data_IF_778522312644
#
_entry.id   IF_778522312644
#
_cell.length_a   1.000
_cell.length_b   1.000
_cell.length_c   1.000
_cell.angle_alpha   90.00
_cell.angle_beta   90.00
_cell.angle_gamma   90.00
#
_symmetry.space_group_name_H-M   'P 1'
#
loop_
_entity.id
_entity.type
_entity.pdbx_description
1 polymer ?
#
# COMPACT_ATOMS: atom_id res chain seq x y z
N UNK A 1 2.45 52.76 19.52
CA UNK A 1 2.47 52.34 20.75
C UNK A 1 0.87 52.30 21.00
N UNK A 2 -0.11 51.98 19.81
CA UNK A 2 -1.70 52.01 20.12
C UNK A 2 -2.39 50.91 19.44
N UNK A 3 -1.63 49.82 18.69
CA UNK A 3 -1.82 48.71 18.13
C UNK A 3 -2.41 47.04 18.49
N UNK A 4 -1.92 47.02 20.00
CA UNK A 4 -1.52 46.09 20.55
C UNK A 4 -2.62 45.42 21.67
N UNK A 5 -4.01 45.71 22.02
CA UNK A 5 -5.26 45.74 22.77
C UNK A 5 -6.22 45.57 21.77
N UNK A 6 -6.30 44.83 20.45
CA UNK A 6 -7.48 44.44 20.14
C UNK A 6 -7.86 43.27 20.87
N UNK A 7 -8.91 42.93 21.67
CA UNK A 7 -9.43 41.62 21.47
C UNK A 7 -9.66 40.73 20.44
N UNK A 8 -9.31 39.66 20.64
CA UNK A 8 -9.87 39.06 19.50
C UNK A 8 -11.40 38.59 19.55
N UNK A 9 -11.71 39.30 18.10
CA UNK A 9 -13.28 38.90 17.97
C UNK A 9 -13.44 37.74 17.65
N UNK A 10 -14.10 37.31 18.04
CA UNK A 10 -14.82 36.13 17.98
C UNK A 10 -16.32 35.97 17.28
N UNK A 11 -16.84 35.33 16.57
CA UNK A 11 -18.43 35.43 16.66
C UNK A 11 -19.46 35.08 17.95
N UNK A 12 -18.77 34.26 18.91
CA UNK A 12 -19.65 33.97 19.95
C UNK A 12 -19.13 35.18 20.87
N UNK A 13 -18.11 36.24 20.74
CA UNK A 13 -18.25 37.01 21.71
C UNK A 13 -18.51 38.21 21.59
N UNK A 14 -19.03 38.73 19.80
CA UNK A 14 -19.91 39.80 19.06
C UNK A 14 -20.62 40.28 20.08
N UNK A 15 -21.53 41.32 19.76
CA UNK A 15 -22.94 41.56 20.40
C UNK A 15 -23.30 41.19 18.90
N UNK A 16 -24.85 40.67 19.22
CA UNK A 16 -25.78 40.18 18.49
C UNK A 16 -26.52 41.52 16.87
N UNK A 17 -26.14 42.79 17.45
CA UNK A 17 -26.86 43.82 16.67
C UNK A 17 -26.09 44.11 15.42
N UNK A 18 -24.32 43.41 15.72
CA UNK A 18 -23.42 44.11 15.20
C UNK A 18 -23.50 43.91 13.58
N UNK A 19 -23.48 45.13 12.43
CA UNK A 19 -23.51 44.88 11.81
C UNK A 19 -22.90 43.65 10.52
N UNK A 20 -21.70 43.53 10.82
CA UNK A 20 -20.66 42.58 10.61
C UNK A 20 -21.21 41.38 10.48
N UNK A 21 -21.89 41.20 12.34
CA UNK A 21 -22.31 39.97 12.21
C UNK A 21 -23.18 39.39 11.76
N UNK A 22 -24.46 40.40 11.21
CA UNK A 22 -25.67 39.98 10.81
C UNK A 22 -25.29 39.79 9.74
N UNK A 23 -24.30 40.46 8.49
CA UNK A 23 -24.15 40.22 7.42
C UNK A 23 -23.11 38.72 7.64
N UNK A 24 -22.73 38.68 8.26
CA UNK A 24 -22.03 37.05 8.07
C UNK A 24 -23.05 35.81 8.17
N UNK A 25 -23.91 36.19 9.63
CA UNK A 25 -24.94 34.96 9.48
C UNK A 25 -26.35 34.77 8.39
N UNK A 26 -26.19 36.22 7.47
CA UNK A 26 -27.09 36.47 6.25
C UNK A 26 -26.24 35.15 5.08
N UNK A 27 -25.33 35.25 5.42
CA UNK A 27 -23.98 34.42 4.25
C UNK A 27 -24.08 33.03 4.30
N UNK A 28 -24.63 32.89 5.83
CA UNK A 28 -24.47 31.53 6.13
C UNK A 28 -26.01 31.18 5.83
N UNK A 29 -27.08 31.77 6.26
CA UNK A 29 -28.50 31.54 6.02
C UNK A 29 -28.56 31.46 3.94
N UNK A 30 -27.64 32.33 3.67
CA UNK A 30 -27.91 32.01 2.07
C UNK A 30 -27.35 30.43 1.49
N UNK A 31 -26.06 30.08 1.76
CA UNK A 31 -25.53 28.45 2.10
C UNK A 31 -26.80 27.85 2.21
N UNK A 32 -27.28 27.68 3.33
CA UNK A 32 -28.13 26.69 4.21
C UNK A 32 -29.10 26.47 2.86
N UNK A 33 -29.86 27.82 2.60
CA UNK A 33 -31.18 27.79 1.53
C UNK A 33 -30.35 26.96 0.09
N UNK A 34 -29.38 27.65 -0.17
CA UNK A 34 -29.29 27.06 -1.65
C UNK A 34 -28.75 25.32 -1.38
N UNK A 35 -28.07 25.06 0.03
CA UNK A 35 -28.08 23.56 0.06
C UNK A 35 -29.54 23.08 0.39
N UNK A 36 -29.93 23.54 1.08
CA UNK A 36 -31.78 22.77 1.26
C UNK A 36 -32.83 22.58 0.10
N UNK A 37 -32.47 23.64 -0.70
CA UNK A 37 -33.55 23.67 -2.03
C UNK A 37 -32.67 22.54 -2.80
N UNK A 38 -31.34 22.10 -2.93
CA UNK A 38 -31.04 21.32 -3.64
C UNK A 38 -30.97 19.98 -3.09
N UNK A 39 -30.97 19.95 -1.99
CA UNK A 39 -31.51 18.44 -0.80
C UNK A 39 -32.88 18.36 -1.11
N UNK A 40 -33.65 18.89 -1.71
CA UNK A 40 -35.26 18.70 -1.54
C UNK A 40 -35.42 17.06 -2.39
N UNK A 41 -34.11 16.37 -3.08
CA UNK A 41 -34.49 15.79 -4.55
C UNK A 41 -33.39 14.65 -3.68
N UNK A 42 -33.08 14.01 -2.91
CA UNK A 42 -31.79 12.64 -2.74
C UNK A 42 -30.33 13.24 -3.15
N UNK A 43 -30.48 14.64 -3.49
CA UNK A 43 -28.54 15.06 -4.49
C UNK A 43 -27.89 15.53 -4.04
N UNK A 44 -28.09 15.35 -2.40
CA UNK A 44 -26.94 15.57 -1.50
C UNK A 44 -26.36 14.35 -0.86
N UNK A 45 -27.51 13.07 -1.26
CA UNK A 45 -27.19 11.83 -0.80
C UNK A 45 -26.01 11.16 -1.62
N UNK A 46 -25.85 11.44 -2.84
CA UNK A 46 -24.93 10.74 -3.90
C UNK A 46 -24.00 12.22 -3.96
N UNK A 47 -22.10 11.75 -3.71
CA UNK A 47 -21.27 12.46 -4.16
C UNK A 47 -21.41 12.94 -5.42
N UNK A 48 -21.17 11.85 -6.38
CA UNK A 48 -21.25 12.77 -7.39
C UNK A 48 -22.28 13.99 -7.95
N UNK A 49 -23.09 14.24 -7.23
CA UNK A 49 -24.69 14.99 -7.82
C UNK A 49 -23.79 16.24 -6.75
N UNK A 50 -23.35 16.69 -5.75
CA UNK A 50 -22.26 17.41 -4.84
C UNK A 50 -21.19 17.84 -5.90
N UNK A 51 -20.21 16.79 -6.47
CA UNK A 51 -18.96 17.19 -7.37
C UNK A 51 -19.57 18.08 -8.67
N UNK A 52 -20.52 17.88 -9.65
CA UNK A 52 -21.53 18.39 -10.56
C UNK A 52 -21.71 19.56 -9.88
N UNK A 53 -22.52 20.04 -8.91
CA UNK A 53 -22.95 21.12 -8.47
C UNK A 53 -21.39 21.83 -8.33
N UNK A 54 -20.52 21.59 -7.76
CA UNK A 54 -19.26 22.10 -7.69
C UNK A 54 -18.48 22.44 -9.08
N UNK A 55 -18.29 21.95 -9.83
CA UNK A 55 -18.14 21.86 -11.31
C UNK A 55 -18.81 23.37 -11.73
N UNK A 56 -19.73 23.12 -11.90
CA UNK A 56 -20.71 24.51 -12.30
C UNK A 56 -20.44 25.18 -11.98
N UNK A 57 -20.58 25.69 -10.49
CA UNK A 57 -19.82 27.04 -9.77
C UNK A 57 -18.43 27.06 -9.99
N UNK A 58 -17.30 26.13 -10.40
CA UNK A 58 -15.98 26.36 -10.83
C UNK A 58 -16.35 27.15 -11.89
N UNK A 59 -16.97 27.05 -12.98
CA UNK A 59 -17.13 27.36 -14.58
C UNK A 59 -17.61 29.21 -14.34
N UNK A 60 -18.72 28.83 -13.51
CA UNK A 60 -19.34 30.55 -13.25
C UNK A 60 -18.07 31.44 -12.44
N UNK A 61 -17.21 30.74 -11.52
CA UNK A 61 -15.98 31.22 -10.90
C UNK A 61 -14.69 31.86 -11.95
N UNK A 62 -14.78 30.98 -12.92
CA UNK A 62 -13.46 30.86 -14.06
C UNK A 62 -14.01 31.90 -14.44
N UNK A 63 -15.14 32.51 -15.12
CA UNK A 63 -15.95 33.74 -15.68
C UNK A 63 -15.70 34.98 -14.84
N UNK A 64 -15.92 34.82 -13.50
CA UNK A 64 -16.08 35.92 -12.34
C UNK A 64 -14.68 36.23 -12.45
N UNK A 65 -13.18 35.90 -12.44
CA UNK A 65 -12.36 35.79 -12.12
C UNK A 65 -11.63 36.05 -13.78
N UNK A 66 -12.49 36.14 -15.11
CA UNK A 66 -11.76 36.50 -16.19
C UNK A 66 -10.93 35.99 -16.53
N UNK A 67 -10.78 34.48 -16.63
CA UNK A 67 -10.20 33.35 -16.93
C UNK A 67 -10.89 33.25 -18.49
N UNK A 68 -12.62 33.24 -18.12
CA UNK A 68 -13.00 32.65 -19.17
C UNK A 68 -13.94 33.69 -20.06
N UNK A 69 -14.68 33.36 -21.45
CA UNK A 69 -15.20 34.62 -21.20
C UNK A 69 -16.82 34.51 -20.98
N UNK A 70 -17.45 35.54 -20.79
CA UNK A 70 -18.70 35.58 -20.29
C UNK A 70 -19.90 34.73 -21.08
N UNK A 71 -20.61 34.34 -19.51
CA UNK A 71 -21.68 33.31 -19.90
C UNK A 71 -22.91 33.96 -20.23
N UNK A 72 -23.14 33.82 -21.26
CA UNK A 72 -24.40 34.39 -21.79
C UNK A 72 -25.53 33.95 -21.20
N UNK A 73 -25.85 32.48 -21.25
CA UNK A 73 -26.87 31.57 -20.87
C UNK A 73 -27.22 30.52 -20.54
N UNK A 74 -27.74 29.64 -19.87
CA UNK A 74 -27.70 27.90 -19.31
C UNK A 74 -27.07 27.55 -20.47
N UNK A 75 -27.29 27.49 -21.48
CA UNK A 75 -27.09 26.73 -22.59
C UNK A 75 -25.57 26.77 -22.60
N UNK A 76 -24.77 28.27 -22.85
CA UNK A 76 -23.09 28.26 -22.96
C UNK A 76 -23.00 27.98 -21.81
N UNK A 77 -23.42 27.58 -20.55
CA UNK A 77 -23.08 27.05 -19.29
C UNK A 77 -22.97 25.01 -19.16
N UNK A 78 -24.12 25.36 -20.23
CA UNK A 78 -23.97 23.63 -20.25
C UNK A 78 -23.09 23.18 -21.78
N UNK A 79 -22.99 23.62 -22.07
CA UNK A 79 -21.80 23.50 -23.41
C UNK A 79 -20.76 23.10 -22.80
N UNK A 80 -20.14 24.45 -21.97
CA UNK A 80 -18.74 24.85 -21.32
C UNK A 80 -18.97 23.68 -20.60
N UNK A 81 -19.48 23.05 -19.72
CA UNK A 81 -19.40 21.92 -18.66
C UNK A 81 -18.92 20.66 -19.07
N UNK A 82 -19.93 20.11 -20.80
CA UNK A 82 -19.39 18.75 -21.08
C UNK A 82 -18.13 19.02 -22.03
N UNK A 83 -17.67 20.71 -22.82
CA UNK A 83 -16.51 20.76 -23.26
C UNK A 83 -15.47 20.64 -21.71
N UNK A 84 -15.60 21.53 -21.29
CA UNK A 84 -14.44 20.99 -19.59
C UNK A 84 -14.54 19.78 -18.65
N UNK A 85 -15.87 19.10 -18.75
CA UNK A 85 -15.43 17.82 -17.58
C UNK A 85 -16.03 16.55 -18.64
N UNK A 86 -16.10 16.46 -19.92
CA UNK A 86 -16.51 15.14 -20.78
C UNK A 86 -18.37 15.19 -20.53
N UNK A 87 -18.32 13.98 -21.42
CA UNK A 87 -20.11 13.90 -21.25
C UNK A 87 -20.69 12.83 -20.10
N UNK A 88 -21.85 13.66 -19.41
CA UNK A 88 -22.68 13.43 -18.37
C UNK A 88 -23.61 13.23 -18.37
N UNK A 89 -24.76 11.68 -18.26
CA UNK A 89 -25.83 11.26 -18.74
C UNK A 89 -26.94 12.29 -17.94
N UNK A 90 -26.72 12.61 -16.45
CA UNK A 90 -27.41 13.46 -15.39
C UNK A 90 -27.60 14.58 -15.76
N UNK A 91 -26.52 15.20 -16.32
CA UNK A 91 -26.25 16.54 -16.54
C UNK A 91 -27.16 17.34 -17.77
N UNK A 92 -28.45 17.41 -17.68
CA UNK A 92 -29.15 18.52 -18.59
C UNK A 92 -28.90 19.65 -18.48
N UNK A 93 -29.77 20.65 -19.93
CA UNK A 93 -29.76 21.74 -19.73
C UNK A 93 -31.17 21.75 -18.85
N UNK A 94 -31.58 21.31 -18.57
CA UNK A 94 -32.92 21.39 -17.03
C UNK A 94 -31.93 21.37 -15.99
N UNK A 95 -31.34 20.62 -15.37
CA UNK A 95 -30.74 20.46 -14.59
C UNK A 95 -29.71 21.79 -14.33
N UNK A 96 -29.01 22.40 -15.48
CA UNK A 96 -28.12 23.45 -15.36
C UNK A 96 -29.23 25.09 -15.15
N UNK A 97 -30.72 24.97 -15.64
CA UNK A 97 -31.62 25.63 -15.13
C UNK A 97 -32.48 26.09 -14.15
N UNK A 98 -32.46 24.54 -13.62
CA UNK A 98 -32.89 24.65 -11.72
C UNK A 98 -31.40 25.28 -11.29
N UNK A 99 -30.33 24.66 -11.67
CA UNK A 99 -29.44 25.29 -10.45
C UNK A 99 -28.97 26.75 -10.70
N UNK A 100 -29.52 27.39 -11.81
CA UNK A 100 -29.06 28.32 -11.95
C UNK A 100 -29.93 29.42 -11.17
N UNK A 101 -31.21 28.95 -11.25
CA UNK A 101 -32.59 29.36 -10.34
C UNK A 101 -32.03 29.22 -9.21
N UNK A 102 -32.09 28.26 -8.14
CA UNK A 102 -31.31 28.24 -7.06
C UNK A 102 -30.95 29.44 -6.76
N UNK A 103 -29.36 28.99 -7.51
CA UNK A 103 -28.33 30.66 -6.91
C UNK A 103 -28.39 31.59 -7.34
N UNK A 104 -29.51 32.12 -8.06
CA UNK A 104 -30.56 33.35 -8.52
C UNK A 104 -31.10 34.10 -7.10
N UNK A 105 -32.19 32.77 -6.59
CA UNK A 105 -32.57 32.58 -5.82
C UNK A 105 -32.25 33.38 -4.42
N UNK A 106 -30.81 32.63 -4.14
CA UNK A 106 -30.04 33.19 -3.11
C UNK A 106 -29.22 34.14 -2.89
N UNK A 107 -29.05 35.16 -3.97
CA UNK A 107 -28.05 35.95 -4.28
C UNK A 107 -26.96 35.84 -5.08
N UNK A 108 -26.40 34.36 -5.10
CA UNK A 108 -25.13 33.57 -5.51
C UNK A 108 -24.69 34.65 -6.65
N UNK A 109 -25.76 34.25 -7.70
CA UNK A 109 -25.54 35.22 -9.52
C UNK A 109 -26.59 36.33 -9.36
N UNK A 110 -26.04 36.83 -10.02
CA UNK A 110 -27.06 37.63 -11.32
C UNK A 110 -27.25 37.23 -12.52
N UNK A 111 -28.72 36.78 -12.66
CA UNK A 111 -29.05 36.44 -14.16
C UNK A 111 -30.09 37.78 -14.38
N UNK A 112 -28.85 38.57 -15.56
CA UNK A 112 -29.54 39.13 -16.81
C UNK A 112 -29.89 38.26 -17.94
N UNK A 113 -30.66 39.18 -18.78
CA UNK A 113 -30.95 38.65 -19.73
C UNK A 113 -29.71 38.82 -21.15
N UNK A 114 -28.77 38.65 -20.79
CA UNK A 114 -27.55 38.87 -21.85
C UNK A 114 -26.27 38.13 -21.15
N UNK A 115 -26.73 37.55 -19.43
CA UNK A 115 -25.52 37.09 -18.49
C UNK A 115 -25.75 37.12 -17.58
N UNK A 116 -24.80 36.09 -17.25
CA UNK A 116 -24.97 35.03 -15.84
C UNK A 116 -23.70 35.71 -15.32
N UNK A 117 -23.68 36.32 -14.41
CA UNK A 117 -22.62 36.61 -13.19
C UNK A 117 -22.68 36.66 -11.98
N UNK A 118 -21.49 36.28 -11.19
CA UNK A 118 -21.09 35.86 -9.74
C UNK A 118 -21.69 37.07 -8.73
N UNK A 119 -22.09 36.85 -7.88
CA UNK A 119 -22.29 38.00 -7.25
C UNK A 119 -21.28 37.75 -5.44
N UNK A 120 -21.18 38.66 -4.89
CA UNK A 120 -19.74 38.57 -4.18
C UNK A 120 -19.97 37.77 -2.57
N UNK A 121 -21.64 37.25 -2.52
CA UNK A 121 -21.84 36.24 -1.85
C UNK A 121 -21.54 35.05 -1.88
N UNK A 122 -21.81 34.96 -3.43
CA UNK A 122 -21.76 33.74 -4.56
C UNK A 122 -20.43 33.28 -4.02
N UNK A 123 -19.06 33.84 -4.17
CA UNK A 123 -17.39 33.97 -4.66
C UNK A 123 -17.41 33.60 -3.29
N UNK A 124 -17.49 34.44 -2.37
CA UNK A 124 -17.44 34.00 -1.11
C UNK A 124 -18.10 32.69 -0.63
N UNK A 125 -18.63 32.20 -0.72
CA UNK A 125 -19.26 30.98 -0.37
C UNK A 125 -19.05 29.71 -1.85
N UNK A 126 -18.62 30.13 -2.38
CA UNK A 126 -17.92 29.06 -3.67
C UNK A 126 -16.53 29.00 -2.73
N UNK A 127 -15.54 30.11 -2.35
CA UNK A 127 -14.13 29.91 -2.14
C UNK A 127 -14.14 29.06 -0.65
N UNK A 128 -15.29 28.96 0.19
CA UNK A 128 -15.71 28.40 1.40
C UNK A 128 -15.84 27.19 0.84
N UNK A 129 -16.57 26.39 -0.06
CA UNK A 129 -17.11 25.10 -0.21
C UNK A 129 -15.94 24.22 -1.25
N UNK A 130 -15.11 25.03 -1.76
CA UNK A 130 -14.18 24.72 -2.51
C UNK A 130 -12.80 24.36 -1.44
N UNK A 131 -12.56 25.28 -0.89
CA UNK A 131 -12.13 25.06 0.55
C UNK A 131 -12.15 23.66 1.34
N UNK A 132 -13.55 23.66 1.51
CA UNK A 132 -14.11 22.52 2.35
C UNK A 132 -13.57 21.21 1.97
N UNK A 133 -13.77 20.95 -0.02
CA UNK A 133 -14.21 19.99 -0.55
C UNK A 133 -12.20 19.68 -0.64
N UNK A 134 -11.70 20.64 -1.00
CA UNK A 134 -10.45 20.01 -1.06
C UNK A 134 -9.51 19.95 -0.08
N UNK A 135 -10.08 20.43 1.13
CA UNK A 135 -9.66 19.56 2.64
C UNK A 135 -10.09 18.34 3.11
N UNK A 136 -11.12 18.29 2.62
CA UNK A 136 -11.56 17.03 3.00
C UNK A 136 -10.93 15.98 1.65
N UNK A 137 -10.79 15.97 0.26
CA UNK A 137 -10.19 15.08 -0.33
C UNK A 137 -8.62 14.86 -0.07
N UNK A 138 -8.09 16.24 0.49
CA UNK A 138 -6.78 16.31 0.81
C UNK A 138 -6.36 15.32 2.26
N UNK A 139 -7.35 15.54 3.34
CA UNK A 139 -7.30 14.44 4.40
C UNK A 139 -7.53 13.11 3.74
N UNK A 140 -8.76 12.81 2.92
CA UNK A 140 -9.26 11.15 2.22
C UNK A 140 -8.10 10.86 1.70
N UNK A 141 -7.08 11.40 0.66
CA UNK A 141 -6.03 11.13 0.35
C UNK A 141 -5.07 10.89 1.68
N UNK A 142 -4.36 11.06 2.30
CA UNK A 142 -3.36 10.72 3.15
C UNK A 142 -3.65 9.35 3.77
N UNK A 143 -2.52 8.57 4.62
CA UNK A 143 -2.33 8.21 5.46
C UNK A 143 -2.87 7.80 6.96
N UNK A 144 -3.26 7.64 7.68
CA UNK A 144 -3.56 8.09 9.43
C UNK A 144 -3.26 8.76 10.42
N UNK A 145 -1.57 8.28 9.82
CA UNK A 145 -0.73 9.67 10.01
C UNK A 145 -0.66 10.78 9.80
N UNK A 146 -0.81 10.58 8.41
CA UNK A 146 -0.56 11.79 8.02
C UNK A 146 -1.59 12.64 7.81
N UNK A 147 -2.88 12.25 8.17
CA UNK A 147 -3.91 12.78 8.53
C UNK A 147 -4.03 13.57 9.51
N UNK A 148 -3.65 13.59 10.34
CA UNK A 148 -3.30 14.15 11.58
C UNK A 148 -2.57 15.28 11.37
N UNK A 149 -1.52 15.15 10.59
CA UNK A 149 -0.45 16.14 10.54
C UNK A 149 -0.99 17.29 9.61
N UNK A 150 -1.82 16.93 8.62
CA UNK A 150 -2.19 17.45 7.70
C UNK A 150 -3.31 18.56 8.03
N UNK A 151 -4.17 17.94 9.32
CA UNK A 151 -4.88 18.87 10.24
C UNK A 151 -4.33 19.71 11.23
N UNK A 152 -3.31 19.36 11.44
CA UNK A 152 -2.39 20.31 11.99
C UNK A 152 -1.64 21.09 11.33
N UNK A 153 -1.77 21.07 10.21
CA UNK A 153 -0.62 21.95 9.18
C UNK A 153 -1.92 23.26 9.06
N UNK A 154 -3.21 22.44 8.52
CA UNK A 154 -3.91 23.04 8.31
C UNK A 154 -4.36 24.08 9.49
N UNK A 155 -4.60 23.97 10.57
CA UNK A 155 -4.80 24.59 11.95
C UNK A 155 -4.26 25.84 12.28
N UNK A 156 -2.36 25.20 11.97
CA UNK A 156 -1.71 26.13 11.76
C UNK A 156 -1.65 27.69 11.11
N UNK A 157 -2.41 27.11 9.59
CA UNK A 157 -2.57 28.22 8.29
C UNK A 157 -3.37 29.17 9.01
N UNK A 158 -4.62 28.87 9.19
CA UNK A 158 -6.00 29.12 10.03
C UNK A 158 -5.62 29.76 11.26
N UNK A 159 -4.38 29.32 11.97
CA UNK A 159 -4.57 30.44 13.05
C UNK A 159 -3.68 31.41 12.11
N UNK A 160 -2.62 31.43 11.78
CA UNK A 160 -2.11 32.80 10.30
C UNK A 160 -3.04 33.31 10.00
N UNK A 161 -3.90 33.17 9.37
CA UNK A 161 -4.62 34.18 8.57
C UNK A 161 -5.90 34.50 9.19
N UNK A 162 -5.98 34.22 10.63
CA UNK A 162 -7.14 35.03 11.59
C UNK A 162 -6.34 35.05 12.95
N UNK A 163 -5.75 34.41 13.58
CA UNK A 163 -5.60 34.85 14.68
C UNK A 163 -4.64 36.29 14.89
N UNK A 164 -3.95 36.26 13.50
CA UNK A 164 -2.77 36.98 13.62
C UNK A 164 -3.85 38.56 13.22
N UNK A 165 -4.63 38.35 12.52
CA UNK A 165 -5.69 39.27 12.00
C UNK A 165 -6.83 39.87 13.00
N UNK A 166 -6.26 39.34 14.70
CA UNK A 166 -7.08 39.19 15.94
C UNK A 166 -8.52 38.82 15.50
N UNK A 167 -9.27 38.08 14.71
CA UNK A 167 -10.08 37.13 14.47
C UNK A 167 -10.31 35.61 14.66
N UNK A 168 -9.89 35.47 15.84
CA UNK A 168 -10.33 33.35 16.19
C UNK A 168 -10.24 34.07 17.56
N UNK A 169 -10.31 32.57 18.48
CA UNK A 169 -10.78 32.12 20.16
C UNK A 169 -9.83 31.25 20.19
N UNK A 170 -8.58 31.33 19.99
CA UNK A 170 -7.21 30.69 20.92
C UNK A 170 -6.99 29.15 20.60
N UNK A 171 -8.56 28.35 19.93
CA UNK A 171 -8.88 26.84 19.79
C UNK A 171 -8.11 26.67 18.75
N UNK A 172 -7.67 27.25 17.76
CA UNK A 172 -6.49 26.63 16.86
C UNK A 172 -4.93 25.89 17.18
N UNK A 173 -4.59 26.90 17.74
CA UNK A 173 -2.95 26.49 18.47
C UNK A 173 -3.33 24.99 19.30
N UNK A 174 -4.13 24.82 20.22
CA UNK A 174 -4.95 23.85 21.15
C UNK A 174 -5.01 22.43 19.89
N UNK A 175 -6.30 22.58 19.24
CA UNK A 175 -6.49 21.93 18.23
C UNK A 175 -4.90 21.07 17.06
N UNK A 176 -4.50 22.13 16.44
CA UNK A 176 -3.10 21.88 16.27
C UNK A 176 -1.97 20.79 17.15
N UNK A 177 -2.27 21.07 18.43
CA UNK A 177 -1.04 20.73 19.14
C UNK A 177 -1.39 18.95 19.71
N UNK A 178 -2.73 18.91 19.47
CA UNK A 178 -3.85 17.97 19.72
C UNK A 178 -3.41 16.75 18.67
N UNK A 179 -3.65 17.39 17.40
CA UNK A 179 -3.63 16.28 16.06
C UNK A 179 -2.10 15.83 16.44
N UNK A 180 -0.91 16.96 16.29
CA UNK A 180 0.23 16.48 16.43
C UNK A 180 0.33 14.96 17.50
N UNK A 181 0.13 15.33 18.90
CA UNK A 181 0.01 14.28 19.80
C UNK A 181 -0.36 13.25 19.00
N UNK A 182 -2.13 13.01 18.31
CA UNK A 182 -2.42 12.16 17.84
C UNK A 182 -1.85 11.05 16.77
N UNK A 183 -0.76 12.33 16.09
CA UNK A 183 0.23 11.37 14.93
C UNK A 183 1.28 10.62 15.29
N UNK A 184 1.87 11.16 16.78
CA UNK A 184 2.88 10.76 17.50
C UNK A 184 2.60 9.45 17.59
N UNK A 185 1.02 9.07 18.36
CA UNK A 185 0.70 7.98 18.88
C UNK A 185 0.17 7.11 17.54
N UNK A 186 0.13 7.38 16.60
CA UNK A 186 -0.44 6.41 15.68
C UNK A 186 0.95 6.25 14.82
N UNK A 187 2.31 7.07 14.86
CA UNK A 187 3.68 6.79 14.30
C UNK A 187 4.15 5.99 15.25
N UNK A 188 4.09 5.64 16.53
CA UNK A 188 4.49 4.89 17.44
C UNK A 188 3.90 3.18 17.13
N UNK A 189 2.57 3.25 17.29
CA UNK A 189 1.67 2.12 17.26
C UNK A 189 2.35 1.22 15.48
N UNK A 190 2.22 1.87 14.59
CA UNK A 190 2.30 1.59 13.22
C UNK A 190 4.32 1.74 12.71
N UNK A 191 4.84 2.04 14.04
CA UNK A 191 6.48 1.83 13.55
C UNK A 191 6.87 0.38 13.11
N UNK A 192 6.65 -0.41 13.41
CA UNK A 192 6.38 -1.89 13.09
C UNK A 192 6.25 -2.14 11.85
N UNK A 193 4.93 -1.70 11.37
CA UNK A 193 4.43 -1.79 10.44
C UNK A 193 4.91 -1.07 8.83
N UNK A 194 5.49 0.20 9.44
CA UNK A 194 6.14 0.91 8.86
C UNK A 194 7.97 0.35 8.54
N UNK A 195 8.14 -0.68 9.34
CA UNK A 195 9.85 -1.18 9.36
C UNK A 195 9.14 -2.46 8.53
N UNK A 196 7.94 -3.31 8.49
CA UNK A 196 7.75 -4.25 7.71
C UNK A 196 7.35 -4.34 6.28
N UNK A 197 6.74 -2.83 5.70
CA UNK A 197 6.48 -2.51 4.74
C UNK A 197 7.47 -2.12 3.86
N UNK A 198 8.27 -3.12 2.51
CA UNK A 198 9.36 -2.43 1.39
C UNK A 198 9.21 -1.05 0.80
N UNK A 199 8.20 -0.21 0.51
CA UNK A 199 7.64 0.82 0.67
C UNK A 199 7.61 2.21 1.62
N UNK A 200 7.91 2.06 2.58
CA UNK A 200 7.44 3.25 3.64
C UNK A 200 8.34 4.04 3.89
N UNK A 201 9.53 4.26 3.43
CA UNK A 201 10.61 4.89 3.49
C UNK A 201 10.38 6.20 2.96
N UNK A 202 9.57 6.48 1.23
CA UNK A 202 8.60 7.42 0.75
C UNK A 202 7.58 8.14 2.28
N UNK A 203 6.99 7.43 2.35
CA UNK A 203 6.02 7.20 3.68
C UNK A 203 7.01 7.99 4.83
N UNK A 204 6.93 7.59 5.38
CA UNK A 204 8.07 7.91 6.89
C UNK A 204 8.75 9.22 6.47
N UNK A 205 9.74 9.28 5.36
CA UNK A 205 9.78 11.08 5.06
C UNK A 205 9.14 12.20 4.98
N UNK A 206 7.87 11.89 4.30
CA UNK A 206 6.63 13.02 4.19
C UNK A 206 6.44 13.21 5.28
N UNK A 207 6.28 11.85 6.40
CA UNK A 207 5.82 12.48 7.80
C UNK A 207 7.08 13.17 8.40
N UNK A 208 8.19 12.80 8.71
CA UNK A 208 8.98 13.55 8.84
C UNK A 208 9.21 15.49 9.08
N UNK A 209 8.91 15.08 7.31
CA UNK A 209 9.11 16.32 6.45
C UNK A 209 7.86 16.97 7.31
N UNK A 210 6.31 16.64 6.77
CA UNK A 210 5.49 17.42 7.76
C UNK A 210 5.72 17.81 9.05
N UNK A 211 6.62 16.60 10.08
CA UNK A 211 6.61 17.67 11.52
C UNK A 211 7.28 18.52 11.07
N UNK A 212 8.69 18.43 10.64
CA UNK A 212 9.85 19.26 10.69
C UNK A 212 9.01 20.75 10.40
N UNK A 213 7.50 21.10 9.06
CA UNK A 213 7.19 22.02 8.94
C UNK A 213 6.32 22.84 10.34
N UNK A 214 5.48 21.56 10.96
CA UNK A 214 4.90 21.86 12.02
C UNK A 214 5.75 22.96 13.21
N UNK A 215 7.24 21.88 13.46
CA UNK A 215 7.90 22.34 14.81
C UNK A 215 7.78 24.25 14.10
N UNK A 216 8.26 24.25 12.46
CA UNK A 216 8.66 26.05 12.47
C UNK A 216 7.38 26.56 12.97
N UNK A 217 6.26 26.53 12.24
CA UNK A 217 4.87 27.01 12.45
C UNK A 217 4.80 27.14 14.12
N UNK A 218 4.59 26.00 14.48
CA UNK A 218 4.63 25.83 16.08
C UNK A 218 5.26 26.85 17.00
N UNK A 219 6.19 26.93 17.04
CA UNK A 219 7.62 28.32 17.74
C UNK A 219 7.17 29.38 17.22
N UNK A 220 6.61 29.58 16.12
CA UNK A 220 6.40 31.07 15.65
C UNK A 220 4.68 31.64 16.27
N UNK A 221 4.59 30.58 16.13
CA UNK A 221 3.00 30.94 16.97
C UNK A 221 3.04 30.61 18.84
N UNK A 222 3.50 30.05 19.21
CA UNK A 222 3.93 29.64 20.44
C UNK A 222 4.77 31.13 21.18
N UNK A 223 5.84 31.74 20.04
CA UNK A 223 6.00 33.01 20.45
C UNK A 223 5.35 33.87 20.23
N UNK A 224 4.07 34.15 19.81
CA UNK A 224 3.34 35.22 19.48
C UNK A 224 2.40 35.54 20.61
N UNK A 225 2.44 34.10 21.47
CA UNK A 225 1.43 33.78 22.93
C UNK A 225 1.98 34.45 24.02
N UNK A 226 3.25 34.28 24.08
CA UNK A 226 3.94 34.82 24.96
C UNK A 226 3.84 36.38 25.33
N UNK A 227 3.34 36.96 24.81
CA UNK A 227 3.02 38.59 24.85
C UNK A 227 1.81 38.85 25.90
N UNK A 228 0.65 37.49 25.82
CA UNK A 228 -0.44 37.89 26.69
C UNK A 228 -0.37 36.65 28.01
N UNK A 229 -1.05 38.33 28.82
CA UNK A 229 -0.57 37.63 30.37
C UNK A 229 -1.52 37.03 30.90
N UNK A 230 -1.07 35.71 30.32
CA UNK A 230 -1.64 34.12 30.66
C UNK A 230 -0.78 33.12 30.86
N UNK A 231 0.50 33.28 31.22
CA UNK A 231 1.84 32.38 31.47
C UNK A 231 1.30 31.65 31.74
N UNK A 232 0.78 31.25 33.08
CA UNK A 232 0.23 29.46 33.41
C UNK A 232 -0.41 29.03 32.70
N UNK A 233 -1.42 29.12 31.87
CA UNK A 233 -2.16 28.40 31.17
C UNK A 233 -1.14 28.18 29.90
N UNK A 234 -0.78 28.91 29.49
CA UNK A 234 0.22 28.94 28.56
C UNK A 234 1.34 27.91 28.36
N UNK A 235 1.84 28.05 29.53
CA UNK A 235 3.34 26.91 30.05
C UNK A 235 2.81 25.45 29.59
N UNK A 236 1.90 25.25 29.90
CA UNK A 236 1.16 23.85 30.08
C UNK A 236 0.96 23.39 28.48
N UNK A 237 0.51 24.02 27.49
CA UNK A 237 0.28 24.39 26.05
C UNK A 237 1.88 24.37 25.47
N UNK A 238 2.59 24.98 25.76
CA UNK A 238 4.04 25.45 25.19
C UNK A 238 4.34 24.05 25.79
N UNK A 239 4.29 23.70 26.87
CA UNK A 239 5.27 22.19 27.29
C UNK A 239 4.72 20.63 25.96
N UNK A 240 3.28 20.86 26.37
CA UNK A 240 2.57 19.78 25.31
C UNK A 240 3.13 19.89 23.69
N UNK A 241 3.07 21.16 23.36
CA UNK A 241 3.57 21.09 21.71
C UNK A 241 4.70 21.01 21.78
N UNK A 242 6.00 21.39 22.33
CA UNK A 242 7.34 20.74 22.47
C UNK A 242 7.36 19.80 22.57
N UNK A 243 6.51 18.90 23.61
CA UNK A 243 6.79 17.47 23.56
C UNK A 243 6.57 16.75 22.20
N UNK A 244 5.01 17.38 22.30
CA UNK A 244 4.72 16.15 21.19
C UNK A 244 5.76 16.28 19.93
N UNK A 245 6.13 17.41 19.19
CA UNK A 245 7.01 17.89 18.17
C UNK A 245 8.33 17.16 18.67
N UNK A 246 8.87 17.41 19.10
CA UNK A 246 10.34 16.47 19.76
C UNK A 246 10.13 15.05 19.48
N UNK A 247 9.14 14.55 20.37
CA UNK A 247 8.69 13.27 20.43
C UNK A 247 8.19 12.26 18.89
N UNK A 248 7.64 13.00 17.68
CA UNK A 248 7.22 13.45 16.90
C UNK A 248 8.63 13.12 15.73
N UNK A 249 9.07 13.94 15.72
CA UNK A 249 10.64 14.01 14.91
C UNK A 249 11.89 13.60 15.47
N UNK A 250 12.02 12.95 16.34
CA UNK A 250 12.14 11.89 17.03
C UNK A 250 12.19 10.60 16.61
N UNK A 251 11.07 10.37 16.39
CA UNK A 251 10.48 8.87 16.77
C UNK A 251 10.29 8.46 14.81
N UNK A 252 10.13 9.74 13.87
CA UNK A 252 10.10 9.26 12.56
C UNK A 252 11.49 9.55 11.82
N UNK A 253 12.63 10.15 12.66
CA UNK A 253 13.48 9.85 12.04
C UNK A 253 14.20 9.14 12.60
N UNK A 254 13.90 8.31 13.68
CA UNK A 254 14.51 7.06 14.32
C UNK A 254 14.10 5.90 13.27
N UNK A 255 12.61 5.98 12.82
CA UNK A 255 11.86 5.02 12.02
C UNK A 255 12.90 5.04 10.93
N UNK A 256 13.35 5.72 10.04
CA UNK A 256 13.67 6.61 8.74
C UNK A 256 15.32 5.33 8.69
N UNK A 257 15.92 5.82 9.71
CA UNK A 257 16.88 5.43 10.10
C UNK A 257 17.34 4.11 10.85
N UNK A 258 16.78 3.02 10.99
CA UNK A 258 15.89 2.13 11.02
C UNK A 258 15.89 1.06 9.57
N UNK A 259 15.14 2.22 8.57
CA UNK A 259 14.80 1.26 7.57
C UNK A 259 16.06 1.34 7.16
N UNK A 260 16.82 2.46 7.10
CA UNK A 260 18.20 2.70 6.32
C UNK A 260 19.26 1.58 6.73
N UNK A 261 19.44 1.53 8.21
CA UNK A 261 20.21 0.26 8.36
C UNK A 261 19.98 -1.22 8.08
N UNK A 262 18.69 -1.31 8.24
CA UNK A 262 18.10 -2.71 7.49
C UNK A 262 18.15 -3.33 6.24
N UNK A 263 18.11 -1.98 5.38
CA UNK A 263 18.16 -2.27 3.59
C UNK A 263 19.96 -2.29 3.47
N UNK A 264 20.84 -1.35 4.54
CA UNK A 264 21.91 -1.40 4.58
C UNK A 264 22.75 -3.23 5.04
N UNK A 265 22.16 -3.72 5.35
CA UNK A 265 22.16 -4.65 6.23
C UNK A 265 21.95 -5.78 5.19
N UNK A 266 21.30 -6.03 4.42
CA UNK A 266 20.46 -6.70 3.85
C UNK A 266 22.08 -6.91 2.25
N UNK A 267 22.43 -5.44 2.20
CA UNK A 267 23.72 -5.48 1.13
C UNK A 267 25.02 -5.68 1.78
N UNK A 268 25.23 -5.57 3.05
CA UNK A 268 26.43 -6.38 4.19
C UNK A 268 26.73 -7.54 4.10
N UNK A 269 28.03 -7.96 3.54
CA UNK A 269 28.62 -9.65 3.61
C UNK A 269 28.78 -9.87 5.10
N UNK A 270 28.42 -11.29 5.60
CA UNK A 270 28.54 -11.67 6.57
C UNK A 270 29.88 -11.07 7.24
N UNK A 271 29.92 -10.37 8.83
CA UNK A 271 31.00 -10.49 9.25
C UNK A 271 31.75 -11.54 10.19
N UNK A 272 32.75 -12.03 9.24
CA UNK A 272 33.50 -12.90 9.95
C UNK A 272 33.80 -12.80 11.83
N UNK A 273 34.13 -11.65 12.13
CA UNK A 273 34.31 -11.29 13.66
C UNK A 273 33.53 -10.75 14.52
N UNK A 274 33.11 -11.16 15.90
CA UNK A 274 32.11 -10.56 16.45
C UNK A 274 32.97 -9.61 17.24
N UNK A 275 32.85 -8.72 17.97
CA UNK A 275 33.08 -7.98 19.30
C UNK A 275 32.45 -7.96 20.18
N UNK A 276 32.65 -8.91 21.14
CA UNK A 276 31.55 -9.01 22.29
C UNK A 276 31.35 -8.15 23.16
N UNK A 277 32.12 -7.11 23.72
CA UNK A 277 31.81 -6.01 24.27
C UNK A 277 30.81 -4.85 23.28
N UNK A 278 30.67 -4.74 22.31
CA UNK A 278 30.07 -4.33 21.08
C UNK A 278 29.10 -4.50 21.23
N UNK A 279 28.81 -5.81 21.14
CA UNK A 279 27.42 -7.32 20.88
C UNK A 279 26.67 -6.82 22.48
N UNK A 280 27.43 -7.03 23.54
CA UNK A 280 26.42 -6.88 24.83
C UNK A 280 26.27 -5.94 24.58
N UNK A 281 26.63 -4.71 24.24
CA UNK A 281 26.00 -3.06 24.55
C UNK A 281 24.96 -2.61 23.76
N UNK A 282 24.60 -3.46 22.40
CA UNK A 282 23.94 -3.87 21.82
C UNK A 282 22.60 -4.19 21.95
N UNK A 283 23.27 -5.61 22.86
CA UNK A 283 21.75 -6.49 23.23
C UNK A 283 20.94 -5.54 24.51
N UNK A 284 21.63 -4.99 25.63
CA UNK A 284 20.96 -4.41 26.62
C UNK A 284 20.51 -3.42 26.21
N UNK A 285 21.11 -2.91 24.98
CA UNK A 285 20.31 -1.29 24.78
C UNK A 285 18.86 -1.71 23.50
N UNK A 286 18.78 -2.29 23.16
CA UNK A 286 17.75 -3.29 22.52
C UNK A 286 16.69 -3.48 23.02
N UNK A 287 17.09 -3.97 24.12
CA UNK A 287 15.46 -4.38 25.28
C UNK A 287 15.00 -3.39 25.58
N UNK A 288 15.99 -1.97 26.09
CA UNK A 288 15.15 -0.65 26.02
C UNK A 288 15.59 0.17 25.65
N UNK A 289 15.31 0.58 23.97
CA UNK A 289 15.76 1.53 23.32
C UNK A 289 15.04 2.62 24.05
N UNK A 290 15.55 3.87 24.51
CA UNK A 290 15.12 4.98 24.51
C UNK A 290 14.36 5.79 23.01
N UNK A 291 13.46 6.27 23.48
CA UNK A 291 12.21 7.01 22.24
C UNK A 291 13.32 7.59 21.40
N UNK A 292 13.07 7.05 20.07
CA UNK A 292 12.97 7.41 18.74
C UNK A 292 14.76 7.28 18.53
N UNK A 293 15.67 6.11 19.48
CA UNK A 293 17.01 5.59 18.98
C UNK A 293 16.77 4.61 17.60
N UNK A 294 18.30 4.70 17.08
CA UNK A 294 18.50 4.03 15.60
C UNK A 294 18.53 2.33 16.75
N UNK A 295 18.28 2.26 17.46
CA UNK A 295 18.63 0.85 17.37
C UNK A 295 17.11 0.52 17.72
N UNK A 296 16.93 -0.70 16.93
CA UNK A 296 15.74 -1.88 16.62
C UNK A 296 15.40 -2.66 18.01
N UNK A 297 14.51 -2.58 18.38
CA UNK A 297 14.00 -3.40 19.33
C UNK A 297 13.82 -4.96 19.42
N UNK A 298 14.06 -5.92 19.94
CA UNK A 298 13.62 -7.05 19.58
C UNK A 298 12.46 -7.33 18.47
N UNK A 299 11.35 -6.96 18.73
CA UNK A 299 10.18 -7.54 18.24
C UNK A 299 10.06 -6.54 16.57
N UNK A 300 11.18 -5.16 15.93
CA UNK A 300 11.70 -4.81 14.99
C UNK A 300 12.93 -5.45 14.32
N UNK A 301 13.32 -6.36 15.12
CA UNK A 301 14.70 -7.06 14.61
C UNK A 301 13.83 -8.81 13.88
N UNK A 302 12.90 -8.72 14.84
CA UNK A 302 12.38 -10.11 14.29
C UNK A 302 11.28 -9.85 13.28
N UNK A 303 10.83 -8.42 13.40
CA UNK A 303 9.94 -8.71 12.14
C UNK A 303 10.71 -8.20 10.68
N UNK A 304 11.53 -7.69 10.65
CA UNK A 304 12.43 -7.95 10.15
C UNK A 304 13.06 -9.08 9.62
N UNK A 305 13.25 -10.04 10.42
CA UNK A 305 13.95 -11.48 9.55
C UNK A 305 12.39 -12.15 9.09
N UNK A 306 11.36 -11.43 9.42
CA UNK A 306 10.30 -12.84 8.63
C UNK A 306 9.90 -11.93 7.75
N UNK A 307 10.47 -11.52 6.56
CA UNK A 307 10.30 -10.57 5.52
C UNK A 307 10.21 -11.05 4.08
N UNK A 308 10.64 -12.68 4.31
CA UNK A 308 10.52 -13.34 3.39
C UNK A 308 10.91 -13.07 1.51
N UNK A 309 12.35 -12.32 2.16
CA UNK A 309 13.16 -11.43 1.06
C UNK A 309 14.34 -12.53 0.33
N UNK A 310 14.19 -13.99 0.87
CA UNK A 310 15.17 -15.48 0.00
C UNK A 310 14.93 -16.49 0.38
N UNK A 311 14.49 -17.25 -0.73
CA UNK A 311 13.81 -18.66 -1.06
C UNK A 311 13.70 -19.34 0.25
N UNK A 312 14.56 -19.41 0.94
CA UNK A 312 14.24 -20.31 1.69
C UNK A 312 14.31 -19.99 3.66
N UNK A 313 13.59 -18.40 3.54
CA UNK A 313 13.55 -17.58 4.88
C UNK A 313 12.43 -18.10 5.58
N UNK A 314 11.02 -18.40 4.75
CA UNK A 314 10.05 -19.30 5.89
C UNK A 314 10.98 -20.20 6.97
N UNK A 315 11.96 -20.70 6.24
CA UNK A 315 12.30 -21.77 7.36
C UNK A 315 14.06 -21.17 8.28
N UNK A 316 14.18 -20.14 8.10
CA UNK A 316 15.13 -19.75 8.82
C UNK A 316 14.52 -18.38 9.68
N UNK A 317 13.32 -18.33 9.43
CA UNK A 317 12.68 -17.49 10.30
C UNK A 317 11.93 -17.76 11.66
N UNK A 318 12.29 -19.35 12.16
CA UNK A 318 12.15 -20.32 13.12
C UNK A 318 13.47 -19.81 14.58
N UNK A 319 13.53 -18.73 15.04
CA UNK A 319 14.31 -18.67 15.98
C UNK A 319 13.88 -19.92 16.89
N UNK A 320 14.44 -20.85 16.67
CA UNK A 320 14.25 -22.06 17.75
C UNK A 320 15.24 -22.00 18.98
N UNK A 321 14.68 -21.17 20.20
CA UNK A 321 15.24 -21.24 21.25
C UNK A 321 16.06 -22.20 21.40
N UNK A 322 17.25 -22.04 21.18
CA UNK A 322 18.39 -22.86 21.81
C UNK A 322 17.85 -22.61 22.72
N UNK A 323 17.47 -24.27 23.79
CA UNK A 323 17.05 -23.94 25.46
C UNK A 323 18.44 -24.00 25.75
N UNK A 324 18.57 -22.27 26.45
CA UNK A 324 19.60 -22.76 27.51
C UNK A 324 19.59 -23.67 28.66
N UNK A 325 20.69 -24.53 28.34
CA UNK A 325 20.60 -25.84 29.39
C UNK A 325 20.00 -25.34 30.65
N UNK A 326 19.18 -26.23 30.83
CA UNK A 326 17.62 -25.95 31.85
C UNK A 326 18.88 -25.90 33.24
N UNK A 327 18.77 -24.80 34.13
CA UNK A 327 19.52 -25.01 35.50
C UNK A 327 18.96 -26.32 35.97
N UNK A 328 20.33 -26.97 36.31
CA UNK A 328 20.50 -28.49 36.71
C UNK A 328 19.72 -28.75 37.83
N UNK A 329 18.62 -29.90 37.53
CA UNK A 329 17.72 -30.00 38.59
C UNK A 329 18.68 -30.87 40.01
N UNK A 330 18.49 -30.55 41.42
CA UNK A 330 19.28 -31.05 42.63
C UNK A 330 19.85 -32.41 42.50
N UNK A 331 18.78 -33.13 41.64
CA UNK A 331 18.90 -34.45 42.17
C UNK A 331 20.11 -34.68 40.98
N UNK A 332 21.00 -34.22 39.66
CA UNK A 332 22.02 -34.06 38.45
C UNK A 332 22.73 -33.27 39.11
N UNK A 333 23.10 -32.49 40.30
CA UNK A 333 23.92 -32.16 41.19
C UNK A 333 24.30 -33.06 42.15
N UNK A 334 23.12 -33.56 42.92
CA UNK A 334 23.88 -34.92 43.80
C UNK A 334 24.16 -35.95 43.24
N UNK A 335 23.69 -36.22 42.17
CA UNK A 335 24.05 -37.58 41.08
C UNK A 335 25.55 -37.40 40.43
N UNK A 336 25.81 -36.49 40.23
CA UNK A 336 27.28 -35.67 39.82
C UNK A 336 28.42 -35.86 40.99
N UNK A 337 28.16 -35.20 42.00
CA UNK A 337 29.15 -35.58 43.14
C UNK A 337 28.71 -36.87 43.81
N UNK A 338 27.99 -37.86 43.68
CA UNK A 338 27.84 -38.86 43.81
C UNK A 338 28.84 -39.77 43.09
N UNK A 339 29.01 -39.71 42.21
CA UNK A 339 29.91 -39.76 40.48
C UNK A 339 31.02 -40.00 40.90
N UNK A 340 31.16 -38.37 41.32
CA UNK A 340 32.71 -38.22 41.53
C UNK A 340 33.45 -38.57 43.03
N UNK A 341 32.62 -38.80 43.97
CA UNK A 341 32.98 -39.04 45.28
C UNK A 341 33.07 -40.84 44.85
N UNK A 342 32.32 -41.69 44.34
CA UNK A 342 32.54 -43.11 44.23
C UNK A 342 32.63 -43.59 42.72
N UNK A 343 33.31 -42.91 41.83
CA UNK A 343 34.16 -43.27 40.48
C UNK A 343 35.54 -44.28 40.61
N UNK A 344 34.87 -45.70 40.62
CA UNK A 344 35.88 -46.55 40.38
C UNK A 344 35.81 -46.27 38.87
N UNK A 345 37.65 -46.37 38.39
CA UNK A 345 37.84 -46.08 37.18
C UNK A 345 38.00 -47.82 36.54
N UNK A 346 37.50 -47.56 35.50
CA UNK A 346 36.90 -48.87 35.00
C UNK A 346 38.20 -49.33 34.28
N UNK A 347 38.88 -50.04 34.82
CA UNK A 347 40.12 -51.41 34.48
C UNK A 347 39.98 -52.30 33.26
N UNK A 348 38.81 -51.99 32.83
CA UNK A 348 38.97 -52.95 32.06
C UNK A 348 39.06 -52.75 30.53
N UNK A 349 40.03 -53.81 29.90
CA UNK A 349 40.72 -52.83 28.70
C UNK A 349 39.29 -52.50 27.58
N UNK A 350 39.47 -51.83 26.66
CA UNK A 350 38.29 -51.49 26.01
C UNK A 350 37.92 -52.20 24.94
N UNK A 351 36.66 -52.53 24.82
CA UNK A 351 36.40 -53.42 23.64
C UNK A 351 36.57 -52.63 22.80
N UNK A 352 37.65 -52.74 21.25
CA UNK A 352 37.83 -52.43 20.21
C UNK A 352 35.97 -52.52 20.07
N UNK A 353 35.68 -51.55 19.94
CA UNK A 353 33.48 -51.27 19.04
C UNK A 353 34.48 -51.87 17.61
N UNK A 354 33.59 -52.78 16.96
CA UNK A 354 33.49 -53.07 15.61
C UNK A 354 33.16 -51.45 14.99
N UNK A 355 33.77 -50.99 14.35
CA UNK A 355 33.69 -49.77 13.55
C UNK A 355 31.97 -50.54 12.83
N UNK A 356 30.78 -49.70 12.73
CA UNK A 356 30.20 -50.57 11.35
C UNK A 356 30.41 -49.71 10.27
N UNK A 357 31.01 -50.88 9.22
CA UNK A 357 31.64 -50.20 8.00
C UNK A 357 29.76 -49.78 7.71
N UNK A 358 30.01 -48.51 7.07
CA UNK A 358 28.79 -47.73 6.58
C UNK A 358 29.66 -47.97 4.90
N UNK A 359 28.91 -48.88 4.25
CA UNK A 359 28.90 -48.60 2.33
C UNK A 359 29.09 -47.74 2.76
N UNK A 360 29.92 -46.71 1.34
CA UNK A 360 30.39 -45.49 1.11
C UNK A 360 28.88 -45.57 0.03
N UNK A 361 28.04 -44.62 0.03
CA UNK A 361 26.91 -44.43 -0.79
C UNK A 361 27.58 -44.19 -2.24
N UNK A 362 27.30 -44.99 -2.87
CA UNK A 362 27.92 -44.62 -4.05
C UNK A 362 27.53 -43.59 -4.56
N UNK A 363 27.88 -42.48 -5.30
CA UNK A 363 27.89 -41.01 -5.68
C UNK A 363 26.67 -41.41 -6.91
N UNK A 364 25.76 -41.01 -6.61
CA UNK A 364 24.51 -41.35 -7.42
C UNK A 364 24.74 -40.04 -8.60
N UNK A 365 25.59 -40.73 -10.01
CA UNK A 365 26.05 -39.92 -11.03
C UNK A 365 24.64 -38.96 -11.46
N UNK A 366 24.70 -37.47 -11.47
CA UNK A 366 23.91 -36.43 -11.99
C UNK A 366 22.57 -37.33 -12.60
N UNK A 367 23.49 -37.85 -13.63
CA UNK A 367 22.88 -38.05 -14.86
C UNK A 367 21.38 -39.91 -14.10
N UNK A 368 21.31 -40.35 -13.43
CA UNK A 368 20.50 -41.03 -12.48
C UNK A 368 19.54 -40.31 -11.37
N UNK A 369 20.03 -39.08 -11.18
CA UNK A 369 19.27 -38.62 -10.15
C UNK A 369 18.36 -37.62 -11.10
N UNK A 370 18.96 -36.70 -12.32
CA UNK A 370 17.55 -36.24 -13.46
C UNK A 370 16.95 -37.62 -13.78
N UNK A 371 17.49 -38.88 -13.88
CA UNK A 371 15.87 -40.12 -14.14
C UNK A 371 15.12 -40.21 -13.35
N UNK A 372 15.45 -40.28 -12.17
CA UNK A 372 14.72 -40.83 -10.98
C UNK A 372 13.73 -38.93 -10.86
N UNK A 373 14.68 -38.16 -10.44
CA UNK A 373 13.60 -37.26 -10.30
C UNK A 373 12.34 -36.97 -11.67
N UNK A 374 13.19 -37.00 -13.06
CA UNK A 374 11.96 -37.15 -14.35
C UNK A 374 10.71 -37.74 -14.34
N UNK A 375 10.99 -39.04 -14.10
CA UNK A 375 9.97 -40.17 -13.41
C UNK A 375 8.39 -39.77 -12.63
N UNK A 376 9.31 -39.43 -11.53
CA UNK A 376 8.11 -38.74 -10.40
C UNK A 376 7.57 -37.13 -10.84
N UNK A 377 8.39 -36.10 -11.49
CA UNK A 377 7.35 -35.38 -12.15
C UNK A 377 7.00 -35.28 -13.29
N UNK A 378 6.85 -37.01 -14.23
CA UNK A 378 6.04 -37.73 -15.06
C UNK A 378 4.75 -38.06 -14.96
N UNK A 379 4.97 -38.64 -13.10
CA UNK A 379 4.00 -39.19 -12.60
C UNK A 379 3.13 -38.46 -12.28
N UNK A 380 3.02 -36.80 -11.93
CA UNK A 380 2.55 -36.05 -11.22
C UNK A 380 1.34 -34.91 -12.05
N UNK A 381 2.39 -34.90 -13.55
CA UNK A 381 2.05 -34.88 -15.00
C UNK A 381 1.12 -35.20 -14.70
N UNK A 382 1.37 -36.82 -15.07
CA UNK A 382 -0.33 -37.84 -15.72
C UNK A 382 -1.43 -37.75 -15.24
N UNK A 383 -1.18 -37.57 -13.89
CA UNK A 383 -2.56 -37.11 -13.07
C UNK A 383 -2.75 -35.73 -13.46
N UNK A 384 -2.48 -34.85 -13.53
CA UNK A 384 -2.64 -32.68 -14.40
C UNK A 384 -3.72 -32.78 -15.49
N UNK A 385 -3.02 -33.83 -16.42
CA UNK A 385 -3.17 -33.96 -17.79
C UNK A 385 -3.48 -35.40 -18.61
N UNK A 386 -4.76 -35.71 -19.24
CA UNK A 386 -5.39 -36.66 -19.66
C UNK A 386 -3.56 -37.18 -20.91
N UNK A 387 -2.59 -37.72 -20.91
CA UNK A 387 -2.16 -38.20 -21.33
C UNK A 387 -1.73 -39.77 -21.93
N UNK A 388 -2.66 -40.23 -21.72
CA UNK A 388 -2.38 -42.02 -21.49
C UNK A 388 -2.98 -42.41 -23.02
N UNK A 389 -3.81 -41.74 -23.54
CA UNK A 389 -4.50 -41.98 -24.91
C UNK A 389 -3.54 -41.60 -26.20
N UNK A 390 -2.58 -40.67 -25.63
CA UNK A 390 -1.73 -40.09 -27.06
C UNK A 390 -0.55 -41.66 -26.84
N UNK A 391 0.17 -41.34 -25.53
CA UNK A 391 0.93 -42.52 -25.79
C UNK A 391 1.05 -44.13 -25.60
N UNK A 392 -0.64 -44.69 -25.59
CA UNK A 392 -0.88 -45.40 -26.19
C UNK A 392 -0.89 -45.88 -27.71
N UNK A 393 -1.00 -44.83 -28.47
CA UNK A 393 -1.55 -44.08 -29.91
C UNK A 393 0.34 -44.09 -30.10
N UNK A 394 1.32 -43.75 -29.26
CA UNK A 394 2.49 -43.51 -30.21
C UNK A 394 3.22 -44.87 -29.84
N UNK A 395 2.75 -45.66 -28.92
CA UNK A 395 3.56 -46.81 -28.25
C UNK A 395 2.68 -48.43 -29.67
N UNK A 396 2.08 -47.83 -30.60
CA UNK A 396 1.81 -48.81 -31.60
C UNK A 396 2.41 -48.08 -32.99
N UNK A 397 2.77 -46.79 -32.74
CA UNK A 397 3.47 -46.01 -34.46
C UNK A 397 4.72 -45.36 -33.94
N UNK A 398 5.65 -46.05 -34.76
CA UNK A 398 6.65 -45.44 -34.08
C UNK A 398 7.28 -43.49 -34.53
N UNK A 399 6.20 -43.10 -35.77
CA UNK A 399 6.50 -42.28 -35.44
C UNK A 399 5.01 -41.09 -35.97
N UNK A 400 4.17 -40.75 -35.65
CA UNK A 400 2.46 -40.00 -35.90
C UNK A 400 2.48 -38.22 -36.28
N UNK A 401 2.05 -37.79 -37.31
CA UNK A 401 1.69 -36.62 -37.52
C UNK A 401 0.94 -35.64 -36.27
N UNK A 402 1.35 -34.91 -35.97
CA UNK A 402 0.62 -34.18 -34.76
C UNK A 402 -0.83 -33.74 -35.40
N UNK A 403 -1.17 -33.91 -36.13
CA UNK A 403 -2.93 -33.90 -36.60
C UNK A 403 -3.45 -35.24 -36.25
N UNK A 404 -2.65 -36.24 -36.72
CA UNK A 404 -2.84 -37.37 -36.10
C UNK A 404 -3.64 -37.77 -35.30
N UNK A 405 -2.06 -37.26 -34.08
CA UNK A 405 -2.09 -37.69 -32.67
C UNK A 405 -3.67 -36.68 -32.08
N UNK A 406 -3.77 -35.83 -32.29
CA UNK A 406 -4.72 -34.85 -31.43
C UNK A 406 -6.17 -35.46 -32.03
N UNK A 407 -6.20 -36.23 -33.53
CA UNK A 407 -7.64 -36.50 -33.59
C UNK A 407 -7.93 -37.99 -33.33
N UNK A 408 -6.67 -38.50 -32.57
CA UNK A 408 -6.71 -40.15 -32.38
C UNK A 408 -6.61 -40.27 -30.66
N UNK A 409 -6.35 -39.11 -30.32
CA UNK A 409 -6.08 -38.73 -29.10
C UNK A 409 -7.86 -38.12 -28.40
N UNK A 410 -8.50 -37.73 -28.93
CA UNK A 410 -9.47 -36.84 -29.00
C UNK A 410 -10.39 -36.78 -29.81
N UNK A 411 -11.53 -36.19 -29.38
CA UNK A 411 -12.37 -36.01 -30.32
C UNK A 411 -12.78 -35.09 -31.39
N UNK A 412 -13.47 -35.18 -32.72
CA UNK A 412 -13.19 -34.10 -34.29
C UNK A 412 -13.51 -32.60 -33.42
N UNK A 413 -13.73 -32.38 -32.39
CA UNK A 413 -14.45 -31.04 -31.60
C UNK A 413 -13.01 -30.24 -31.05
N UNK A 414 -13.09 -29.09 -31.37
CA UNK A 414 -12.34 -27.79 -31.33
C UNK A 414 -11.81 -27.95 -29.47
N UNK A 415 -13.08 -28.12 -28.87
CA UNK A 415 -12.36 -28.44 -27.55
C UNK A 415 -11.48 -29.43 -26.93
N UNK A 416 -11.78 -30.57 -27.70
CA UNK A 416 -10.26 -31.83 -27.34
C UNK A 416 -9.22 -31.44 -27.96
N UNK A 417 -8.97 -31.07 -29.32
CA UNK A 417 -7.76 -30.61 -30.18
C UNK A 417 -6.85 -29.63 -28.87
N UNK A 418 -7.64 -29.00 -28.06
CA UNK A 418 -6.66 -28.13 -27.10
C UNK A 418 -5.93 -29.37 -25.66
N UNK A 419 -6.39 -29.89 -25.23
CA UNK A 419 -6.34 -30.79 -24.18
C UNK A 419 -5.03 -32.31 -25.10
N UNK A 420 -5.54 -32.13 -26.33
CA UNK A 420 -4.29 -32.62 -26.95
C UNK A 420 -3.52 -32.26 -27.31
N UNK A 421 -3.45 -31.26 -27.72
CA UNK A 421 -2.14 -30.21 -27.96
C UNK A 421 -1.16 -30.14 -26.44
N UNK A 422 -1.96 -30.31 -25.57
CA UNK A 422 -1.65 -30.01 -24.48
C UNK A 422 -1.01 -31.05 -23.73
N UNK A 423 -1.71 -32.16 -23.86
CA UNK A 423 -0.73 -33.54 -23.39
C UNK A 423 0.52 -34.03 -24.35
N UNK A 424 0.20 -33.45 -25.55
CA UNK A 424 1.51 -33.57 -26.66
C UNK A 424 2.89 -32.92 -26.17
N UNK A 425 2.67 -31.61 -25.61
CA UNK A 425 3.73 -30.30 -25.18
C UNK A 425 4.08 -31.16 -24.03
N UNK A 426 3.04 -31.61 -23.39
CA UNK A 426 3.42 -32.13 -21.74
C UNK A 426 4.34 -33.15 -22.16
N UNK A 427 4.33 -34.16 -23.28
CA UNK A 427 5.13 -35.13 -23.46
C UNK A 427 6.59 -34.99 -24.40
N UNK A 428 6.31 -33.55 -24.46
CA UNK A 428 7.71 -33.19 -25.10
C UNK A 428 8.44 -32.62 -24.14
N UNK A 429 7.29 -31.60 -23.05
CA UNK A 429 8.14 -31.11 -21.93
C UNK A 429 9.34 -31.92 -21.21
N UNK A 430 8.42 -33.31 -20.86
CA UNK A 430 8.88 -34.43 -20.49
C UNK A 430 10.09 -35.29 -20.90
N UNK A 431 10.77 -34.31 -22.14
CA UNK A 431 11.79 -35.52 -22.60
C UNK A 431 10.93 -36.95 -23.20
N UNK A 432 9.57 -37.13 -23.01
CA UNK A 432 9.43 -38.89 -23.63
C UNK A 432 9.20 -38.44 -24.95
N UNK A 433 8.87 -37.61 -25.68
CA UNK A 433 8.72 -37.44 -27.13
C UNK A 433 9.58 -36.51 -28.00
N UNK A 434 10.15 -36.50 -28.62
CA UNK A 434 10.66 -35.47 -29.76
C UNK A 434 9.84 -34.90 -31.02
N UNK A 435 10.27 -33.61 -31.43
CA UNK A 435 9.99 -33.16 -32.59
C UNK A 435 10.44 -33.20 -33.61
N UNK A 436 10.24 -34.15 -34.45
CA UNK A 436 11.11 -33.75 -36.32
C UNK A 436 10.36 -33.20 -37.34
N UNK A 437 11.07 -31.91 -37.38
CA UNK A 437 10.38 -30.41 -38.34
C UNK A 437 10.71 -31.47 -39.72
N UNK A 438 11.43 -32.34 -40.03
CA UNK A 438 11.74 -32.88 -41.62
C UNK A 438 10.98 -34.11 -41.72
N UNK A 439 10.26 -34.50 -41.23
CA UNK A 439 8.96 -35.93 -41.29
C UNK A 439 7.85 -35.50 -41.71
N UNK A 440 7.24 -34.03 -42.31
CA UNK A 440 6.38 -34.09 -43.11
C UNK A 440 5.40 -34.90 -43.22
N UNK A 441 4.22 -35.56 -42.15
CA UNK A 441 3.24 -36.94 -42.54
C UNK A 441 2.23 -36.28 -42.22
N UNK A 442 1.65 -36.15 -44.01
CA UNK A 442 0.29 -35.44 -43.56
C UNK A 442 -0.61 -36.63 -43.56
N UNK A 443 -1.81 -36.61 -42.36
CA UNK A 443 -2.95 -36.84 -42.57
C UNK A 443 -3.72 -37.41 -43.99
N UNK A 444 -4.11 -38.77 -43.98
CA UNK A 444 -4.77 -39.02 -45.24
C UNK A 444 -6.43 -38.37 -45.40
N UNK A 445 -6.43 -37.38 -46.13
CA UNK A 445 -7.42 -36.02 -46.19
C UNK A 445 -9.01 -36.80 -46.44
N UNK A 446 -9.31 -37.41 -46.83
CA UNK A 446 -10.42 -38.56 -47.21
C UNK A 446 -11.28 -38.91 -46.35
N UNK A 447 -11.33 -39.20 -44.69
CA UNK A 447 -12.09 -39.49 -43.76
C UNK A 447 -12.27 -38.95 -42.62
N UNK A 448 -12.00 -37.72 -42.40
CA UNK A 448 -12.64 -37.24 -41.26
C UNK A 448 -13.61 -35.99 -41.37
N UNK A 449 -14.61 -35.72 -41.07
CA UNK A 449 -15.45 -33.96 -41.11
C UNK A 449 -14.66 -33.43 -39.47
N UNK A 450 -14.17 -32.48 -39.65
CA UNK A 450 -13.60 -31.84 -38.37
C UNK A 450 -14.03 -30.22 -38.12
N UNK A 451 -14.04 -30.10 -37.11
CA UNK A 451 -14.75 -29.20 -36.46
C UNK A 451 -14.10 -27.72 -36.96
N UNK A 452 -12.72 -28.16 -36.62
CA UNK A 452 -11.43 -27.63 -36.66
C UNK A 452 -10.88 -27.18 -38.10
N UNK A 453 -9.51 -26.32 -38.49
CA UNK A 453 -8.78 -26.23 -39.06
C UNK A 453 -7.51 -25.12 -38.65
N UNK A 454 -6.17 -25.75 -39.00
CA UNK A 454 -4.77 -24.82 -38.78
C UNK A 454 -5.23 -23.82 -39.68
N UNK A 455 -4.73 -22.64 -39.17
CA UNK A 455 -4.34 -21.18 -39.46
C UNK A 455 -3.40 -21.37 -41.17
N UNK A 456 -2.37 -22.35 -40.87
CA UNK A 456 -1.35 -22.81 -41.58
C UNK A 456 -1.40 -24.25 -41.61
N UNK A 457 -1.28 -25.28 -43.03
CA UNK A 457 -1.63 -25.75 -43.54
C UNK A 457 -0.49 -27.00 -42.99
N UNK A 458 1.04 -26.29 -42.84
CA UNK A 458 2.42 -26.75 -42.52
C UNK A 458 2.49 -27.20 -41.22
N UNK A 459 1.51 -26.44 -40.20
CA UNK A 459 1.15 -26.91 -38.94
C UNK A 459 0.72 -28.41 -38.61
N UNK A 460 0.28 -29.00 -39.06
CA UNK A 460 -0.25 -30.26 -38.84
C UNK A 460 0.21 -31.07 -38.96
N UNK A 461 1.56 -30.84 -39.77
CA UNK A 461 2.56 -32.42 -40.34
C UNK A 461 3.81 -32.23 -39.63
N UNK A 462 4.40 -31.39 -38.76
CA UNK A 462 5.33 -31.85 -37.53
C UNK A 462 5.07 -33.49 -37.28
N UNK A 463 6.24 -34.05 -37.65
CA UNK A 463 6.05 -35.22 -37.22
C UNK A 463 6.55 -35.07 -35.21
N UNK A 464 5.94 -36.29 -34.33
CA UNK A 464 6.45 -36.33 -33.62
C UNK A 464 6.87 -38.06 -33.03
N UNK A 465 7.72 -38.12 -32.38
CA UNK A 465 8.40 -39.81 -32.40
C UNK A 465 8.75 -39.75 -30.81
N UNK A 466 8.45 -41.06 -30.37
CA UNK A 466 9.34 -41.04 -29.04
C UNK A 466 10.56 -41.76 -28.58
N UNK A 467 11.04 -40.87 -27.60
CA UNK A 467 12.20 -40.65 -27.40
C UNK A 467 12.72 -42.53 -26.74
N UNK A 468 13.43 -43.47 -27.49
CA UNK A 468 14.19 -44.39 -27.56
C UNK A 468 15.04 -44.53 -26.20
N UNK A 469 15.21 -45.15 -24.78
CA UNK A 469 16.43 -45.45 -23.59
C UNK A 469 17.75 -45.53 -24.55
N UNK A 470 18.75 -44.82 -24.64
CA UNK A 470 19.91 -45.64 -25.25
C UNK A 470 19.87 -46.58 -24.04
N UNK A 471 20.25 -47.71 -24.69
CA UNK A 471 21.59 -48.83 -24.05
C UNK A 471 22.82 -48.51 -24.10
N UNK A 472 23.53 -47.90 -23.15
CA UNK A 472 24.40 -47.87 -22.88
C UNK A 472 25.41 -49.48 -23.44
N UNK A 473 25.16 -49.80 -24.06
CA UNK A 473 26.60 -51.01 -24.57
C UNK A 473 27.94 -50.25 -24.87
N UNK A 474 28.81 -50.27 -23.81
CA UNK A 474 30.57 -50.16 -24.00
C UNK A 474 30.28 -50.46 -22.55
#
# INVERSE_FOLDING_TARGET
MEELDKALISIFDTDGDKPELLQSMRDIAALSGVLSELSDKEYFQSPIHVLRFLRVLNIINQEALGITDPIENEETLFYRYRHTFGYDEEMTIGFIKHLTFVLGKYNWIAKTGKRIKMRDVGKRMMDVLIRLANDSLAYYLNDDVQRSLFQAKRDAELSEAYDDKGISGGNKLMSMIKNVEEAVSLLTERELEYLSDRNALNQVEVIHQLMKELEVKMVERLAKFETLDQELVFATVKQRGTTAISEGTKISLGTINKILKFAHLQETDFIKTIHPELFRNFIVKSFDPPIGSDIPNAHQILSFMEQGQYEDEELDGMWVPVKFASPLPPVAIDEGIEYVENYEPITEEIEETVEEDFPELEEVMEDQLEELMGDSRWQMTKQMIHTEQIEKYLDNVDEAGLDELVVQAGSDKWSDVLNGLIGVSALIANKKADIDEKANRKLDDNKTERDWRWIEDEQGTYGIRKRGRRDSKY
#
